data_IF_220567419600
#
_entry.id   IF_220567419600
#
_cell.length_a   1.000
_cell.length_b   1.000
_cell.length_c   1.000
_cell.angle_alpha   90.00
_cell.angle_beta   90.00
_cell.angle_gamma   90.00
#
_symmetry.space_group_name_H-M   'P 1'
#
loop_
_entity.id
_entity.type
_entity.pdbx_description
1 polymer ?
#
# COMPACT_ATOMS: atom_id res chain seq x y z
N UNK A 1 -12.09 -2.84 -20.08
CA UNK A 1 -12.66 -4.12 -18.87
C UNK A 1 -11.47 -4.45 -18.09
N UNK A 2 -10.16 -4.96 -19.17
CA UNK A 2 -8.65 -5.57 -18.20
C UNK A 2 -8.15 -4.34 -17.47
N UNK A 3 -8.10 -2.89 -17.76
CA UNK A 3 -7.57 -2.09 -16.82
C UNK A 3 -8.33 -1.97 -15.20
N UNK A 4 -9.76 -1.89 -15.40
CA UNK A 4 -10.37 -2.44 -14.07
C UNK A 4 -9.80 -3.15 -13.10
N UNK A 5 -9.85 -4.68 -14.24
CA UNK A 5 -8.56 -5.63 -13.35
C UNK A 5 -7.55 -5.13 -12.75
N UNK A 6 -6.83 -5.22 -13.55
CA UNK A 6 -5.48 -4.70 -12.96
C UNK A 6 -5.63 -3.02 -11.45
N UNK A 7 -7.01 -2.46 -11.77
CA UNK A 7 -6.78 -1.01 -10.62
C UNK A 7 -7.41 -2.08 -9.46
N UNK A 8 -8.39 -2.70 -9.60
CA UNK A 8 -8.55 -3.58 -8.37
C UNK A 8 -7.61 -4.63 -7.68
N UNK A 9 -6.70 -4.81 -8.54
CA UNK A 9 -5.56 -5.72 -8.18
C UNK A 9 -4.42 -4.76 -7.47
N UNK A 10 -4.35 -3.69 -8.04
CA UNK A 10 -3.75 -2.65 -7.35
C UNK A 10 -4.15 -2.20 -6.26
N UNK A 11 -5.49 -1.85 -5.93
CA UNK A 11 -6.27 -1.90 -4.77
C UNK A 11 -5.79 -2.72 -3.48
N UNK A 12 -6.51 -3.93 -3.49
CA UNK A 12 -6.34 -5.05 -2.98
C UNK A 12 -5.13 -5.04 -2.39
N UNK A 13 -3.90 -4.54 -3.02
CA UNK A 13 -2.59 -5.02 -2.78
C UNK A 13 -2.36 -3.84 -1.51
N UNK A 14 -2.84 -2.48 -2.13
CA UNK A 14 -2.41 -1.57 -1.17
C UNK A 14 -3.43 -1.44 0.33
N UNK A 15 -4.71 -1.95 -0.21
CA UNK A 15 -5.27 -2.27 1.55
C UNK A 15 -4.84 -3.43 2.21
N UNK A 16 -4.42 -4.40 1.53
CA UNK A 16 -3.29 -5.13 2.12
C UNK A 16 -2.11 -4.67 2.80
N UNK A 17 -1.49 -3.65 2.44
CA UNK A 17 -0.75 -3.35 2.79
C UNK A 17 -0.70 -2.12 4.38
N UNK A 18 -2.14 -1.47 3.91
CA UNK A 18 -2.57 -0.09 4.60
C UNK A 18 -2.93 -0.89 5.80
N UNK A 19 -4.17 -2.08 6.12
CA UNK A 19 -3.70 -3.45 7.52
C UNK A 19 -2.85 -3.12 7.93
N UNK A 20 -1.63 -3.98 7.74
CA UNK A 20 -0.61 -3.91 7.73
C UNK A 20 -0.04 -3.12 9.08
N UNK A 21 0.00 -1.77 8.40
CA UNK A 21 0.26 -0.33 8.95
C UNK A 21 0.01 0.17 10.20
N UNK A 22 -1.69 -0.38 10.08
CA UNK A 22 -2.61 0.64 11.16
C UNK A 22 -2.13 -0.94 12.15
N UNK A 23 -2.17 -2.15 11.95
CA UNK A 23 -1.98 -3.10 12.58
C UNK A 23 -0.50 -2.46 14.13
N UNK A 24 0.28 -2.63 12.84
CA UNK A 24 1.91 -1.74 13.50
C UNK A 24 1.59 -0.52 14.41
N UNK A 25 1.05 0.28 13.75
CA UNK A 25 0.07 1.82 14.30
C UNK A 25 0.51 1.43 16.14
N UNK A 26 0.12 0.35 16.94
CA UNK A 26 -0.47 0.16 18.15
C UNK A 26 1.27 0.32 18.43
N UNK A 27 2.14 -0.20 17.70
CA UNK A 27 3.48 0.07 18.52
C UNK A 27 3.89 1.77 19.17
N UNK A 28 3.35 2.41 18.81
CA UNK A 28 3.80 4.21 18.76
C UNK A 28 3.00 4.27 20.07
N UNK A 29 1.75 3.86 20.69
CA UNK A 29 1.77 4.21 21.77
C UNK A 29 1.99 3.36 23.11
N UNK A 30 2.72 2.14 22.83
CA UNK A 30 3.09 0.87 23.31
C UNK A 30 4.52 1.47 24.18
N UNK A 31 5.10 2.40 23.08
CA UNK A 31 6.42 3.48 23.57
C UNK A 31 7.51 3.54 22.92
N UNK A 32 7.04 2.79 22.04
CA UNK A 32 8.10 2.73 20.49
C UNK A 32 8.27 4.35 20.05
N UNK A 33 9.74 5.05 20.05
CA UNK A 33 9.75 5.97 19.42
C UNK A 33 9.49 5.82 17.97
N UNK A 34 9.22 7.16 16.83
CA UNK A 34 8.50 7.01 15.73
C UNK A 34 9.51 6.65 14.73
N UNK A 35 11.00 7.02 15.05
CA UNK A 35 12.04 6.65 14.10
C UNK A 35 12.16 5.18 13.59
N UNK A 36 12.09 4.23 15.56
CA UNK A 36 12.42 2.87 14.68
C UNK A 36 11.30 2.52 14.56
N UNK A 37 9.76 2.27 14.81
CA UNK A 37 8.82 2.46 14.25
C UNK A 37 8.70 2.69 12.26
N UNK A 38 9.19 3.40 11.55
CA UNK A 38 9.11 3.95 10.11
C UNK A 38 10.18 2.57 10.02
N UNK A 39 11.51 2.38 10.50
CA UNK A 39 12.76 1.34 10.19
C UNK A 39 12.57 -0.44 9.92
N UNK A 40 11.01 -0.30 11.44
CA UNK A 40 10.56 -1.75 11.29
C UNK A 40 9.48 -1.95 10.69
N UNK A 41 8.90 -0.58 10.46
CA UNK A 41 7.71 -1.08 8.78
C UNK A 41 8.94 -1.16 7.87
N UNK A 42 9.52 -0.17 7.61
CA UNK A 42 10.59 -0.65 6.34
C UNK A 42 11.24 -2.31 5.89
N UNK A 43 11.72 -2.48 7.20
CA UNK A 43 12.33 -3.92 7.14
C UNK A 43 11.69 -4.97 7.00
N UNK A 44 9.75 -5.14 6.99
CA UNK A 44 8.76 -5.95 6.95
C UNK A 44 8.21 -6.13 5.09
N UNK A 45 8.12 -7.01 4.54
CA UNK A 45 7.74 -6.98 3.49
C UNK A 45 6.50 -7.14 2.99
N UNK A 46 5.63 -6.80 3.84
CA UNK A 46 4.26 -6.52 3.96
C UNK A 46 3.74 -5.05 3.38
N UNK A 47 4.45 -4.38 4.27
CA UNK A 47 4.42 -2.58 3.62
C UNK A 47 5.01 -2.22 2.52
N UNK A 48 5.59 -3.10 1.71
CA UNK A 48 5.98 -3.17 0.44
C UNK A 48 4.73 -3.03 -0.81
N UNK A 49 3.69 -4.29 0.10
CA UNK A 49 2.49 -3.66 -0.69
C UNK A 49 1.73 -2.50 -1.31
N UNK A 50 1.96 -1.50 0.03
CA UNK A 50 1.56 -0.60 -0.48
C UNK A 50 1.79 0.50 -1.63
N UNK A 51 3.55 0.68 -1.77
CA UNK A 51 3.60 1.17 -3.13
C UNK A 51 3.63 0.66 -4.09
N UNK A 52 3.43 -0.55 -3.79
CA UNK A 52 3.63 -1.43 -5.38
C UNK A 52 2.01 -1.80 -5.46
N UNK A 53 0.97 -1.66 -4.63
CA UNK A 53 -0.27 -1.34 -5.31
C UNK A 53 -0.71 -0.01 -5.69
N UNK A 54 -0.18 1.33 -5.17
CA UNK A 54 -0.11 2.29 -5.57
C UNK A 54 0.79 2.66 -7.25
N UNK A 55 1.56 1.50 -7.45
CA UNK A 55 2.11 1.54 -8.84
C UNK A 55 1.20 1.39 -9.51
N UNK A 56 0.67 0.00 -9.52
CA UNK A 56 -0.11 -0.15 -10.37
C UNK A 56 -1.63 0.36 -10.88
N UNK A 57 -1.84 1.11 -9.40
CA UNK A 57 -3.00 1.53 -10.14
C UNK A 57 -2.51 2.92 -10.61
N UNK A 58 -1.75 3.26 -10.22
CA UNK A 58 -1.39 4.68 -11.17
C UNK A 58 -0.73 4.34 -12.45
N UNK A 59 -0.06 3.06 -12.81
CA UNK A 59 0.17 2.33 -14.14
C UNK A 59 -0.92 2.04 -14.75
N UNK A 60 -2.49 1.77 -14.29
CA UNK A 60 -3.78 1.43 -14.62
C UNK A 60 -4.44 2.51 -15.02
N UNK A 61 -4.28 3.95 -14.53
CA UNK A 61 -4.62 4.92 -14.56
C UNK A 61 -4.03 5.67 -15.83
N UNK A 62 -2.86 5.92 -15.80
CA UNK A 62 -2.03 6.40 -16.70
C UNK A 62 -1.94 5.91 -18.26
N UNK A 63 -2.65 4.48 -18.08
CA UNK A 63 -2.82 3.74 -19.09
C UNK A 63 -4.59 3.92 -19.76
N UNK A 64 -5.39 4.64 -18.73
CA UNK A 64 -6.61 4.83 -19.25
C UNK A 64 -6.84 6.19 -18.75
N UNK A 65 -6.99 7.61 -19.55
CA UNK A 65 -6.98 8.91 -18.74
C UNK A 65 -8.97 8.77 -19.03
N UNK A 66 -9.56 8.64 -20.44
CA UNK A 66 -10.95 8.24 -20.47
C UNK A 66 -10.74 7.59 -21.62
N UNK A 67 -10.92 6.38 -21.97
CA UNK A 67 -11.72 5.90 -23.15
C UNK A 67 -13.34 5.78 -22.94
N UNK A 68 -13.95 6.67 -23.52
CA UNK A 68 -15.55 6.66 -23.75
C UNK A 68 -15.90 5.47 -24.37
#
# INVERSE_FOLDING_TARGET
MWQLVLFLIGFGFTCVGGVAIIGYLNFLPAGMPTYDFLIFIYKRPECYLVPSGLFFMFFAMYKSPFDS
#
